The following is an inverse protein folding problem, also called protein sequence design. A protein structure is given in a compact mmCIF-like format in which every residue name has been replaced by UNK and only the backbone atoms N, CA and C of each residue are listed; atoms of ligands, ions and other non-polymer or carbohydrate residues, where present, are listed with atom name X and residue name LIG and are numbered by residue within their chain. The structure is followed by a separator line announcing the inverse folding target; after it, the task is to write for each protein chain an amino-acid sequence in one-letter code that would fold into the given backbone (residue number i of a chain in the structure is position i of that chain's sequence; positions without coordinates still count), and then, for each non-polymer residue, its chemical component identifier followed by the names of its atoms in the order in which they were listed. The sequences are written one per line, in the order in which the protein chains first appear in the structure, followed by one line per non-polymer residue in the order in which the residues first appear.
data_IF_835031288700
#
_entry.id   IF_835031288700
#
_cell.length_a   1.000
_cell.length_b   1.000
_cell.length_c   1.000
_cell.angle_alpha   90.00
_cell.angle_beta   90.00
_cell.angle_gamma   90.00
#
_symmetry.space_group_name_H-M   'P 1'
#
loop_
_entity.id
_entity.type
_entity.pdbx_description
1 polymer ?
#
# COMPACT_ATOMS: atom_id res chain seq x y z
N UNK A 1 -5.76 9.85 10.31
CA UNK A 1 -6.21 10.60 9.00
C UNK A 1 -5.54 10.87 8.50
N UNK A 2 -5.43 11.43 7.24
CA UNK A 2 -4.21 11.15 5.75
C UNK A 2 -3.75 12.67 6.20
N UNK A 3 -4.55 13.76 6.28
CA UNK A 3 -4.13 15.49 6.47
C UNK A 3 -2.77 15.94 5.69
N UNK A 4 -1.77 16.79 6.10
CA UNK A 4 -1.14 17.56 5.68
C UNK A 4 0.67 17.34 6.06
N UNK A 5 0.64 16.62 7.02
CA UNK A 5 2.03 15.75 7.05
C UNK A 5 2.44 14.87 6.13
N UNK A 6 3.83 14.21 6.46
CA UNK A 6 4.11 12.90 5.51
C UNK A 6 3.47 11.52 6.20
N UNK A 7 3.80 11.01 5.30
CA UNK A 7 2.53 9.63 6.20
C UNK A 7 3.64 8.99 7.11
N UNK A 8 5.21 9.23 6.70
CA UNK A 8 6.03 8.85 7.64
C UNK A 8 6.18 9.22 9.03
N UNK A 9 5.87 10.79 9.10
CA UNK A 9 5.83 11.49 10.40
C UNK A 9 4.86 10.69 11.25
N UNK A 10 3.48 10.67 10.61
CA UNK A 10 1.99 10.07 11.57
C UNK A 10 2.89 8.03 11.62
N UNK A 11 3.64 7.57 11.31
CA UNK A 11 3.67 6.50 11.36
C UNK A 11 4.79 5.98 12.74
N UNK A 12 5.55 7.20 12.19
CA UNK A 12 6.88 7.33 13.32
C UNK A 12 6.33 7.45 14.92
N UNK A 13 5.30 8.72 14.73
CA UNK A 13 4.55 8.94 16.07
C UNK A 13 3.63 7.95 16.52
N UNK A 14 2.71 6.75 15.75
CA UNK A 14 2.29 5.82 16.57
C UNK A 14 3.08 4.94 17.03
N UNK A 15 4.15 4.47 16.15
CA UNK A 15 5.25 3.56 16.88
C UNK A 15 5.63 4.12 17.74
N UNK A 16 6.55 5.10 18.02
CA UNK A 16 7.28 5.80 19.17
C UNK A 16 5.88 5.72 20.42
N UNK A 17 4.73 5.67 20.36
CA UNK A 17 3.88 5.63 21.50
C UNK A 17 3.05 4.17 21.10
N UNK A 18 3.93 2.96 20.47
CA UNK A 18 3.90 1.85 20.92
C UNK A 18 2.76 0.98 20.37
N UNK A 19 1.95 1.73 19.28
CA UNK A 19 1.16 1.06 17.95
C UNK A 19 2.09 -0.01 17.52
N UNK A 20 1.04 -0.64 17.39
CA UNK A 20 0.91 -2.64 16.49
C UNK A 20 1.20 -2.11 14.93
N UNK A 21 0.76 -0.97 14.22
CA UNK A 21 0.00 -1.25 13.10
C UNK A 21 -0.37 0.24 13.17
N UNK A 22 -0.74 0.90 11.30
CA UNK A 22 -1.46 2.07 11.79
C UNK A 22 -2.40 1.94 10.04
N UNK A 23 -3.55 2.40 10.54
CA UNK A 23 -4.46 2.96 9.92
C UNK A 23 -4.27 3.70 9.21
N UNK A 24 -4.41 4.38 7.95
CA UNK A 24 -4.56 5.62 7.03
C UNK A 24 -5.69 6.02 7.33
N UNK A 25 -6.76 6.61 7.23
CA UNK A 25 -8.11 7.23 6.96
C UNK A 25 -7.81 8.47 5.29
N UNK A 26 -7.94 7.86 4.62
CA UNK A 26 -7.95 8.81 3.33
C UNK A 26 -8.97 9.99 3.16
N UNK A 27 -8.73 11.20 2.58
CA UNK A 27 -10.00 12.09 1.92
C UNK A 27 -10.93 11.55 1.48
N UNK A 28 -12.24 12.06 1.93
CA UNK A 28 -13.45 11.85 0.98
C UNK A 28 -12.96 12.26 -0.22
N UNK A 29 -14.02 11.27 -1.10
CA UNK A 29 -13.94 11.09 -2.52
C UNK A 29 -13.08 11.14 -3.48
N UNK A 30 -11.81 10.45 -2.56
CA UNK A 30 -10.82 10.39 -3.61
C UNK A 30 -10.03 8.63 -3.08
N UNK A 31 -9.67 8.71 -3.78
CA UNK A 31 -8.92 7.05 -4.57
C UNK A 31 -7.95 6.68 -3.97
N UNK A 32 -7.71 5.67 -2.86
CA UNK A 32 -6.58 4.83 -1.82
C UNK A 32 -5.39 5.38 -3.13
N UNK A 33 -4.40 6.28 -2.16
CA UNK A 33 -2.85 6.48 -3.27
C UNK A 33 -1.99 5.31 -2.41
N UNK A 34 -1.13 4.74 -3.30
CA UNK A 34 -0.15 3.88 -2.63
C UNK A 34 0.84 5.06 -1.97
N UNK A 35 0.75 4.81 -0.65
CA UNK A 35 1.58 5.11 0.13
C UNK A 35 3.30 4.36 -0.46
N UNK A 36 3.71 5.66 -0.21
CA UNK A 36 5.52 5.58 -1.04
C UNK A 36 6.15 6.07 -0.02
N UNK A 37 7.24 5.87 0.39
CA UNK A 37 8.32 6.55 1.48
C UNK A 37 8.30 7.71 0.54
N UNK A 38 9.43 8.55 1.10
CA UNK A 38 10.10 9.64 0.51
C UNK A 38 11.15 8.92 -0.60
N UNK A 39 11.14 9.22 -1.96
CA UNK A 39 11.77 8.72 -2.72
C UNK A 39 13.24 8.80 -2.40
N UNK A 40 13.88 7.10 -1.97
CA UNK A 40 15.28 7.59 -1.05
C UNK A 40 16.11 7.86 -2.22
N UNK A 41 16.79 9.37 -1.77
CA UNK A 41 17.86 9.62 -2.44
C UNK A 41 18.85 9.09 -2.06
N UNK A 42 19.94 8.67 -3.10
CA UNK A 42 20.56 7.55 -3.36
C UNK A 42 21.67 7.97 -2.11
N UNK A 43 21.98 7.75 -1.24
CA UNK A 43 22.81 7.55 -0.18
C UNK A 43 22.06 8.13 1.41
N UNK A 44 20.51 8.65 0.84
CA UNK A 44 20.11 8.97 1.99
C UNK A 44 19.14 7.61 2.66
N UNK A 45 19.36 7.12 3.66
CA UNK A 45 18.52 6.23 4.52
C UNK A 45 17.45 7.33 5.10
N UNK A 46 16.06 7.59 4.64
CA UNK A 46 14.75 8.55 4.75
C UNK A 46 14.46 7.52 6.16
N UNK A 47 13.44 8.14 6.59
CA UNK A 47 13.43 7.69 7.92
C UNK A 47 12.76 6.40 8.20
N UNK A 48 13.18 5.39 8.71
CA UNK A 48 12.50 3.89 9.15
C UNK A 48 11.62 4.01 9.91
N UNK A 49 10.03 3.32 9.14
CA UNK A 49 9.36 2.92 10.12
C UNK A 49 8.85 1.31 10.53
N UNK A 50 8.97 0.39 11.42
CA UNK A 50 9.08 -0.66 11.21
C UNK A 50 7.56 -1.44 11.61
N UNK A 51 7.03 -0.57 11.57
CA UNK A 51 5.42 -1.24 11.86
C UNK A 51 4.57 -1.26 10.66
N UNK A 52 3.73 -2.48 10.52
CA UNK A 52 3.16 -2.19 8.75
C UNK A 52 1.79 -0.43 9.17
N UNK A 53 1.52 -0.39 7.88
CA UNK A 53 0.62 1.01 7.80
C UNK A 53 0.06 0.86 6.51
N UNK A 54 -1.28 0.82 6.58
CA UNK A 54 -2.08 1.03 5.54
C UNK A 54 -2.85 2.10 5.06
N UNK A 55 -3.49 2.52 4.35
CA UNK A 55 -4.65 3.34 3.95
C UNK A 55 -5.82 2.65 3.57
N UNK A 56 -6.99 3.13 3.86
CA UNK A 56 -8.38 3.04 3.87
C UNK A 56 -9.08 3.80 3.15
N UNK A 57 -10.77 3.54 3.12
CA UNK A 57 -11.07 4.84 2.43
C UNK A 57 -11.74 5.71 3.42
N UNK A 58 -12.23 6.96 3.07
CA UNK A 58 -12.76 7.72 4.33
C UNK A 58 -13.91 7.23 4.86
N UNK A 59 -14.53 6.46 4.28
CA UNK A 59 -16.29 5.62 4.06
C UNK A 59 -15.59 4.68 5.45
N UNK A 60 -14.81 3.88 4.96
CA UNK A 60 -14.38 3.10 5.88
C UNK A 60 -13.96 3.36 7.42
N UNK A 61 -13.10 4.15 7.06
CA UNK A 61 -12.77 5.32 8.43
C UNK A 61 -13.67 5.56 9.40
N UNK A 62 -14.85 6.08 8.67
CA UNK A 62 -15.64 6.65 9.45
C UNK A 62 -16.63 5.50 10.30
N UNK A 63 -16.80 4.01 9.29
CA UNK A 63 -17.37 3.12 10.26
C UNK A 63 -16.91 2.78 10.97
N UNK A 64 -15.76 2.81 11.10
CA UNK A 64 -14.52 2.36 12.15
C UNK A 64 -14.76 3.40 13.68
N UNK A 65 -15.10 4.51 13.11
CA UNK A 65 -14.90 5.68 14.20
C UNK A 65 -16.28 5.36 14.92
N UNK A 66 -17.81 5.42 13.98
CA UNK A 66 -18.73 5.11 14.95
C UNK A 66 -18.38 4.16 15.83
N UNK A 67 -18.13 2.95 15.24
CA UNK A 67 -17.67 1.59 15.91
C UNK A 67 -17.51 1.66 17.23
N UNK A 68 -16.00 2.60 17.01
CA UNK A 68 -15.21 2.98 18.48
C UNK A 68 -16.04 3.69 19.16
N UNK A 69 -16.38 4.51 18.90
CA UNK A 69 -17.10 5.97 19.69
C UNK A 69 -18.54 5.17 20.42
N UNK A 70 -19.35 4.60 19.22
CA UNK A 70 -20.60 4.47 19.92
C UNK A 70 -20.90 2.99 20.66
N UNK A 71 -19.87 2.20 20.71
CA UNK A 71 -20.65 1.01 21.57
C UNK A 71 -19.07 0.78 22.79
N UNK A 72 -18.10 1.80 22.00
CA UNK A 72 -17.45 1.29 23.62
C UNK A 72 -16.43 0.11 23.35
N UNK A 73 -16.77 -0.85 21.51
CA UNK A 73 -16.17 -2.02 21.63
C UNK A 73 -14.86 -1.92 21.31
N UNK A 74 -14.19 -3.14 21.23
CA UNK A 74 -12.88 -3.21 20.77
C UNK A 74 -13.26 -3.97 19.47
N UNK A 75 -12.27 -3.40 18.66
CA UNK A 75 -12.45 -3.95 17.25
C UNK A 75 -11.25 -4.71 16.78
N UNK A 76 -10.84 -5.52 16.42
CA UNK A 76 -10.01 -6.56 16.00
C UNK A 76 -9.77 -6.20 14.46
N UNK A 77 -8.82 -5.77 14.10
CA UNK A 77 -7.75 -5.68 12.91
C UNK A 77 -6.94 -6.63 12.39
N UNK A 78 -7.24 -7.35 10.90
CA UNK A 78 -6.00 -8.34 10.37
C UNK A 78 -5.81 -7.72 9.03
N UNK A 79 -4.14 -7.63 9.20
CA UNK A 79 -4.07 -7.20 8.36
C UNK A 79 -3.18 -8.25 7.34
N UNK A 80 -3.44 -8.70 6.46
CA UNK A 80 -2.96 -9.68 5.11
C UNK A 80 -2.42 -9.20 3.76
N UNK A 81 -0.80 -9.56 3.53
CA UNK A 81 -0.52 -9.46 2.25
C UNK A 81 -0.23 -10.68 1.85
N UNK A 82 -1.45 -10.90 0.57
CA UNK A 82 -0.84 -12.12 -0.14
C UNK A 82 0.38 -12.20 -0.77
N UNK A 83 0.44 -13.30 -0.98
CA UNK A 83 2.05 -13.73 -1.81
C UNK A 83 1.58 -13.02 -3.65
N UNK A 84 2.63 -11.95 -3.47
CA UNK A 84 2.93 -11.17 -5.35
C UNK A 84 2.66 -12.44 -5.80
N UNK A 85 1.37 -12.48 -6.93
CA UNK A 85 1.30 -13.67 -7.71
C UNK A 85 2.63 -13.11 -8.86
N UNK A 86 3.10 -13.96 -9.15
CA UNK A 86 4.31 -13.81 -9.95
C UNK A 86 3.90 -14.28 -11.43
N UNK A 87 2.70 -15.23 -11.81
CA UNK A 87 2.35 -15.47 -12.50
C UNK A 87 1.86 -14.78 -13.66
N UNK A 88 1.54 -13.41 -13.95
CA UNK A 88 1.26 -12.07 -14.45
C UNK A 88 2.88 -12.02 -15.50
N UNK A 89 3.63 -12.39 -14.39
CA UNK A 89 5.18 -11.64 -15.09
C UNK A 89 5.71 -12.97 -15.80
N UNK A 90 5.50 -14.06 -15.61
CA UNK A 90 5.84 -15.40 -16.84
C UNK A 90 4.76 -15.61 -17.30
N UNK A 91 3.46 -15.20 -17.73
CA UNK A 91 2.61 -15.17 -18.88
C UNK A 91 2.71 -14.02 -20.26
N UNK A 92 3.09 -12.91 -19.56
CA UNK A 92 3.72 -11.72 -20.40
C UNK A 92 4.88 -12.20 -20.90
N UNK A 93 6.18 -12.63 -20.13
CA UNK A 93 7.42 -12.63 -20.61
C UNK A 93 7.34 -14.03 -21.78
N UNK A 94 6.35 -14.74 -22.02
CA UNK A 94 6.02 -16.09 -22.36
C UNK A 94 5.19 -15.84 -23.88
N UNK A 95 4.38 -14.20 -23.75
CA UNK A 95 3.66 -13.82 -25.06
C UNK A 95 4.86 -13.21 -25.66
N UNK A 96 5.61 -12.06 -25.05
CA UNK A 96 6.80 -11.80 -25.58
C UNK A 96 7.90 -12.17 -26.36
N UNK A 97 7.85 -13.42 -25.78
CA UNK A 97 8.84 -14.03 -26.53
C UNK A 97 8.91 -14.59 -27.95
N UNK A 98 6.93 -15.19 -27.48
CA UNK A 98 6.27 -15.91 -29.53
C UNK A 98 6.28 -14.86 -30.24
N UNK A 99 5.87 -13.45 -29.84
CA UNK A 99 5.66 -12.10 -30.66
C UNK A 99 7.04 -11.96 -30.98
N UNK A 100 8.47 -11.81 -30.22
CA UNK A 100 10.05 -11.99 -31.32
C UNK A 100 10.01 -13.23 -32.10
N UNK A 101 9.55 -14.47 -31.80
CA UNK A 101 9.96 -15.41 -32.76
C UNK A 101 9.19 -15.26 -33.79
N UNK A 102 7.96 -15.22 -33.65
CA UNK A 102 6.69 -15.20 -34.60
C UNK A 102 7.18 -13.38 -35.71
N UNK A 103 7.31 -12.83 -35.11
CA UNK A 103 8.20 -11.19 -36.13
C UNK A 103 9.34 -11.73 -36.83
N UNK A 104 10.20 -12.35 -36.45
CA UNK A 104 11.60 -13.06 -36.68
C UNK A 104 11.24 -14.00 -38.14
N UNK A 105 10.54 -15.21 -38.21
CA UNK A 105 10.26 -16.06 -39.03
C UNK A 105 9.37 -15.45 -39.92
N UNK A 106 8.66 -14.44 -40.01
CA UNK A 106 7.47 -13.52 -40.74
C UNK A 106 8.60 -12.31 -41.70
N UNK A 107 9.82 -11.95 -41.03
CA UNK A 107 10.84 -11.37 -41.58
C UNK A 107 11.77 -11.92 -42.62
N UNK A 108 11.76 -13.23 -42.48
CA UNK A 108 12.48 -14.31 -43.64
C UNK A 108 11.78 -15.11 -44.47
N UNK A 109 10.78 -15.24 -45.00
CA UNK A 109 9.87 -15.43 -45.97
C UNK A 109 9.76 -14.47 -46.73
#
# INVERSE_FOLDING_TARGET
ERGSCLFVDKISAAEDAGAAAVLIVNYPHRKAQVMTGPAAQPGVSGPQVHIPAIMISAEDGDTIRELVSSLGDFISVHLYAPPRQTSHILGQRRRAVRRRHAARSAANA
#
